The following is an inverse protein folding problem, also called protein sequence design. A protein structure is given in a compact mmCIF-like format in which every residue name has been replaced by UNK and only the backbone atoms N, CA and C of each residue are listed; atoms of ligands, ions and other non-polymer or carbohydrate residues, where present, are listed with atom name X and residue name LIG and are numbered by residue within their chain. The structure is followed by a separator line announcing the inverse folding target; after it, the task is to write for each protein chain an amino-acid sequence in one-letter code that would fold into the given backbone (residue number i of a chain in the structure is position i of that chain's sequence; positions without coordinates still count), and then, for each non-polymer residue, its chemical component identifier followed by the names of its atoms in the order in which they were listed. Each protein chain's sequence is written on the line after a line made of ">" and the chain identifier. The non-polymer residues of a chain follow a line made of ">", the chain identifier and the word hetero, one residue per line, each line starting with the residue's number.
data_IF_457481285038
#
_entry.id   IF_457481285038
#
_cell.length_a   1.000
_cell.length_b   1.000
_cell.length_c   1.000
_cell.angle_alpha   90.00
_cell.angle_beta   90.00
_cell.angle_gamma   90.00
#
_symmetry.space_group_name_H-M   'P 1'
#
loop_
_entity.id
_entity.type
_entity.pdbx_description
1 polymer ?
#
# COMPACT_ATOMS: atom_id res chain seq x y z
N UNK A 1 -22.44 -2.34 -4.25
CA UNK A 1 -21.07 -2.01 -4.65
C UNK A 1 -20.76 -0.89 -3.74
N UNK A 2 -19.37 -0.12 -4.23
CA UNK A 2 -18.91 0.59 -2.93
C UNK A 2 -19.48 2.06 -3.27
N UNK A 3 -20.19 2.44 -3.91
CA UNK A 3 -21.34 3.53 -4.25
C UNK A 3 -22.48 3.53 -3.40
N UNK A 4 -23.39 2.43 -3.44
CA UNK A 4 -24.27 2.28 -2.94
C UNK A 4 -24.39 2.33 -1.55
N UNK A 5 -23.00 1.46 -1.10
CA UNK A 5 -22.78 1.55 0.53
C UNK A 5 -22.75 3.08 1.24
N UNK A 6 -22.17 4.01 0.33
CA UNK A 6 -21.70 5.55 0.95
C UNK A 6 -23.28 6.25 0.24
N UNK A 7 -23.95 5.67 -0.40
CA UNK A 7 -24.99 6.61 -0.53
C UNK A 7 -26.26 6.19 0.42
N UNK A 8 -26.31 4.98 0.96
CA UNK A 8 -27.07 4.45 1.95
C UNK A 8 -26.38 4.53 3.65
N UNK A 9 -25.21 5.25 3.63
CA UNK A 9 -25.12 5.64 4.86
C UNK A 9 -23.81 6.39 4.46
N UNK A 10 -24.44 7.85 4.92
CA UNK A 10 -23.61 9.08 4.52
C UNK A 10 -22.87 9.33 6.01
N UNK A 11 -22.97 8.70 6.72
CA UNK A 11 -21.73 8.92 8.12
C UNK A 11 -20.96 7.69 7.87
N UNK A 12 -20.31 7.59 6.82
CA UNK A 12 -19.16 6.77 6.64
C UNK A 12 -18.07 7.90 5.73
N UNK A 13 -17.24 8.23 6.80
CA UNK A 13 -16.03 8.48 6.36
C UNK A 13 -14.76 8.34 6.00
N UNK A 14 -14.73 7.16 6.08
CA UNK A 14 -13.37 6.15 5.96
C UNK A 14 -13.76 5.12 5.02
N UNK A 15 -12.57 5.19 3.80
CA UNK A 15 -12.91 3.74 3.45
C UNK A 15 -11.28 2.93 3.23
N UNK A 16 -11.24 1.81 4.06
CA UNK A 16 -9.73 1.14 3.97
C UNK A 16 -10.09 -0.09 2.99
N UNK A 17 -9.21 -0.02 2.12
CA UNK A 17 -8.64 -1.16 1.08
C UNK A 17 -7.77 -2.02 1.30
N UNK A 18 -8.06 -2.74 0.65
CA UNK A 18 -6.81 -4.48 0.42
C UNK A 18 -5.68 -4.37 -0.50
N UNK A 19 -5.54 -3.20 -0.86
CA UNK A 19 -4.70 -3.29 -2.15
C UNK A 19 -4.73 -1.78 -2.99
N UNK A 20 -3.96 -1.33 -3.26
CA UNK A 20 -4.06 0.00 -4.26
C UNK A 20 -4.83 -0.10 -5.55
N UNK A 21 -5.23 -0.94 -6.31
CA UNK A 21 -6.37 -1.14 -7.65
C UNK A 21 -7.61 -0.55 -6.54
N UNK A 22 -7.82 -1.46 -5.40
CA UNK A 22 -9.08 -1.30 -5.06
C UNK A 22 -9.41 0.29 -4.80
N UNK A 23 -8.16 0.67 -4.06
CA UNK A 23 -7.87 1.93 -3.64
C UNK A 23 -8.59 3.07 -4.73
N UNK A 24 -8.03 3.18 -5.55
CA UNK A 24 -8.69 3.76 -6.92
C UNK A 24 -9.87 3.70 -7.52
N UNK A 25 -10.45 2.36 -7.45
CA UNK A 25 -11.69 2.28 -7.58
C UNK A 25 -12.74 2.93 -6.07
N UNK A 26 -12.69 3.12 -4.62
CA UNK A 26 -12.96 3.65 -4.06
C UNK A 26 -12.84 4.90 -4.31
N UNK A 27 -12.17 5.49 -4.69
CA UNK A 27 -11.90 6.73 -4.94
C UNK A 27 -12.61 7.27 -6.32
N UNK A 28 -13.33 6.65 -7.29
CA UNK A 28 -14.22 6.69 -8.40
C UNK A 28 -15.36 6.83 -8.09
N UNK A 29 -15.50 5.83 -7.16
CA UNK A 29 -16.99 5.52 -5.85
C UNK A 29 -17.25 6.29 -5.21
N UNK A 30 -16.34 6.84 -4.44
CA UNK A 30 -17.10 8.54 -3.33
C UNK A 30 -17.04 9.49 -4.68
N UNK A 31 -16.61 9.80 -5.80
CA UNK A 31 -16.60 10.67 -7.00
C UNK A 31 -18.08 10.48 -7.18
N UNK A 32 -18.74 9.26 -7.60
CA UNK A 32 -20.15 8.81 -7.91
C UNK A 32 -20.85 8.93 -6.86
N UNK A 33 -20.98 8.95 -5.60
CA UNK A 33 -21.56 8.95 -4.74
C UNK A 33 -21.86 10.62 -4.23
N UNK A 34 -20.97 11.03 -4.26
CA UNK A 34 -21.00 12.49 -3.83
C UNK A 34 -20.67 12.10 -2.12
N UNK A 35 -19.75 11.57 -1.84
CA UNK A 35 -19.21 11.23 -0.63
C UNK A 35 -18.51 12.10 -0.19
N UNK A 36 -17.75 12.53 1.31
CA UNK A 36 -16.74 13.04 1.84
C UNK A 36 -15.98 11.72 2.02
N UNK A 37 -15.89 10.65 1.79
CA UNK A 37 -15.22 9.83 2.72
C UNK A 37 -13.93 9.81 2.11
N UNK A 38 -12.93 9.48 2.83
CA UNK A 38 -11.32 9.75 3.05
C UNK A 38 -10.95 8.02 2.26
N UNK A 39 -9.73 7.84 1.79
CA UNK A 39 -9.41 6.66 1.45
C UNK A 39 -7.67 6.09 2.34
N UNK A 40 -7.73 4.93 3.06
CA UNK A 40 -6.65 4.20 3.41
C UNK A 40 -6.42 2.74 2.28
N UNK A 41 -4.97 2.39 2.01
CA UNK A 41 -5.18 1.59 1.24
C UNK A 41 -3.93 0.72 2.25
N UNK A 42 -3.74 -0.82 1.43
CA UNK A 42 -2.92 -1.57 1.61
C UNK A 42 -2.04 -1.49 0.07
N UNK A 43 -0.28 -1.90 0.15
CA UNK A 43 0.06 -1.62 -1.06
C UNK A 43 0.44 -0.41 -1.50
N UNK A 44 1.38 -0.38 -2.25
CA UNK A 44 1.41 0.72 -3.30
C UNK A 44 1.56 0.35 -4.77
N UNK A 45 1.40 1.19 -5.24
CA UNK A 45 1.65 1.16 -6.73
C UNK A 45 1.88 3.01 -7.17
N UNK A 46 2.01 2.93 -8.44
CA UNK A 46 2.73 4.72 -8.94
C UNK A 46 1.18 5.42 -9.32
N UNK A 47 0.05 4.82 -9.52
CA UNK A 47 -1.25 5.49 -9.29
C UNK A 47 -1.91 5.98 -7.66
N UNK A 48 -1.52 4.76 -6.40
CA UNK A 48 -2.00 5.06 -5.28
C UNK A 48 -0.92 6.08 -4.52
N UNK A 49 0.57 6.00 -5.15
CA UNK A 49 1.56 7.29 -4.63
C UNK A 49 1.17 8.33 -5.37
N UNK A 50 0.87 8.85 -6.42
CA UNK A 50 0.57 9.87 -6.52
C UNK A 50 -1.15 10.45 -6.47
N UNK A 51 -1.68 9.28 -5.80
CA UNK A 51 -3.23 10.14 -5.00
C UNK A 51 -2.60 10.54 -3.94
N UNK A 52 -1.54 9.18 -3.11
CA UNK A 52 -1.19 10.13 -2.05
C UNK A 52 -0.86 11.45 -2.17
N UNK A 53 0.36 11.97 -3.17
CA UNK A 53 0.71 13.20 -3.54
C UNK A 53 0.24 13.85 -3.61
N UNK A 54 -1.28 13.44 -4.24
CA UNK A 54 -2.09 14.55 -4.46
C UNK A 54 -3.07 14.29 -3.54
N UNK A 55 -3.48 14.13 -2.31
CA UNK A 55 -4.36 13.61 -1.15
C UNK A 55 -5.27 13.56 -1.37
N UNK A 56 -5.46 12.68 -2.59
CA UNK A 56 -6.98 11.44 -2.58
C UNK A 56 -6.90 10.06 -1.54
N UNK A 57 -5.58 10.00 -1.63
CA UNK A 57 -5.26 8.91 -0.46
C UNK A 57 -4.75 9.39 0.58
N UNK A 58 -5.22 9.25 1.84
CA UNK A 58 -4.36 9.55 2.93
C UNK A 58 -3.48 8.99 3.63
N UNK A 59 -3.50 7.63 3.18
CA UNK A 59 -1.62 7.17 3.96
C UNK A 59 -1.95 5.45 3.00
N UNK A 60 -0.90 4.74 2.85
CA UNK A 60 -1.16 3.31 2.33
C UNK A 60 0.19 2.86 3.59
N UNK A 61 -0.30 1.72 3.94
CA UNK A 61 0.76 0.34 4.57
C UNK A 61 1.40 -0.25 3.53
N UNK A 62 2.37 -0.08 3.17
CA UNK A 62 3.82 -0.77 3.04
C UNK A 62 3.99 -1.95 3.23
N UNK A 63 3.83 -2.62 2.48
CA UNK A 63 4.34 -4.33 3.01
C UNK A 63 6.05 -4.67 2.26
N UNK A 64 6.35 -3.83 1.35
CA UNK A 64 7.76 -3.76 0.63
C UNK A 64 7.59 -4.96 -0.21
N UNK A 65 6.52 -5.63 -1.31
CA UNK A 65 6.75 -6.85 -1.63
C UNK A 65 7.88 -6.99 -2.70
N UNK A 66 9.02 -6.43 -3.18
CA UNK A 66 9.79 -6.36 -3.48
C UNK A 66 11.21 -7.03 -2.51
N UNK A 67 10.86 -6.52 -1.14
CA UNK A 67 11.87 -6.66 -0.43
C UNK A 67 12.22 -7.99 0.05
N UNK A 68 9.93 -8.23 -0.32
CA UNK A 68 9.59 -9.86 0.26
C UNK A 68 10.25 -10.65 -1.17
N UNK A 69 10.52 -10.90 -1.94
CA UNK A 69 10.85 -11.54 -3.35
C UNK A 69 12.14 -11.29 -3.16
N UNK A 70 12.94 -9.95 -2.82
CA UNK A 70 14.19 -10.60 -2.65
C UNK A 70 15.23 -11.26 -1.67
N UNK A 71 14.36 -11.10 -0.59
CA UNK A 71 15.02 -11.59 0.95
C UNK A 71 14.67 -13.37 0.59
N UNK A 72 13.32 -13.36 -0.43
CA UNK A 72 13.06 -15.07 -0.36
C UNK A 72 14.46 -15.54 -1.11
N UNK A 73 14.84 -14.82 -2.22
CA UNK A 73 16.18 -15.72 -2.75
C UNK A 73 17.67 -15.71 -2.11
N UNK A 74 17.24 -14.39 -1.80
CA UNK A 74 18.66 -14.11 -0.68
C UNK A 74 18.88 -15.10 0.34
N UNK A 75 17.64 -14.68 1.30
CA UNK A 75 17.93 -16.80 2.32
C UNK A 75 18.31 -17.55 1.69
N UNK A 76 17.88 -18.41 0.68
CA UNK A 76 18.06 -19.49 0.19
C UNK A 76 19.57 -19.57 0.16
N UNK A 77 19.86 -18.48 -0.93
CA UNK A 77 21.44 -18.83 -1.64
C UNK A 77 22.33 -18.71 -0.17
N UNK A 78 21.83 -17.86 0.78
CA UNK A 78 22.94 -17.53 1.97
C UNK A 78 22.62 -19.09 3.09
N UNK A 79 21.62 -19.96 3.06
CA UNK A 79 21.95 -20.88 3.52
C UNK A 79 22.51 -22.15 2.64
N UNK A 80 22.60 -21.98 1.18
CA UNK A 80 22.76 -22.85 0.69
C UNK A 80 24.29 -23.06 0.53
N UNK A 81 24.71 -21.78 0.45
CA UNK A 81 26.55 -21.20 0.03
C UNK A 81 27.12 -21.59 1.57
N UNK A 82 26.82 -21.06 2.77
CA UNK A 82 27.10 -20.73 3.99
C UNK A 82 26.40 -21.23 5.30
N UNK A 83 24.90 -21.78 5.10
CA UNK A 83 24.58 -22.28 6.06
C UNK A 83 23.72 -21.38 7.37
N UNK A 84 23.62 -19.76 6.46
CA UNK A 84 23.09 -19.02 7.57
C UNK A 84 21.55 -18.80 7.29
N UNK A 85 21.40 -18.33 8.20
CA UNK A 85 19.96 -18.22 8.47
C UNK A 85 19.31 -16.72 9.00
N UNK A 86 18.50 -15.75 8.29
CA UNK A 86 17.69 -14.87 8.51
C UNK A 86 16.92 -14.70 9.49
N UNK A 87 16.48 -13.93 10.70
CA UNK A 87 15.40 -13.47 11.52
C UNK A 87 15.20 -14.68 12.45
N UNK A 88 16.64 -15.18 12.98
CA UNK A 88 16.74 -15.96 13.96
C UNK A 88 15.72 -17.16 14.78
N UNK A 89 14.70 -17.53 13.98
CA UNK A 89 13.56 -18.49 13.98
C UNK A 89 12.38 -17.61 14.09
N UNK A 90 12.48 -16.39 13.88
CA UNK A 90 11.20 -15.41 13.85
C UNK A 90 11.14 -14.86 12.50
N UNK A 91 9.93 -14.14 12.03
CA UNK A 91 9.68 -13.60 11.47
C UNK A 91 10.61 -12.61 10.68
N UNK A 92 11.06 -12.57 9.19
CA UNK A 92 12.26 -11.32 8.93
C UNK A 92 10.95 -10.25 8.63
N UNK A 93 10.69 -8.85 9.03
CA UNK A 93 9.49 -7.89 9.03
C UNK A 93 10.09 -7.04 7.78
N UNK A 94 8.81 -7.24 6.69
CA UNK A 94 9.19 -6.20 5.56
C UNK A 94 8.46 -5.34 5.70
N UNK A 95 7.24 -4.89 6.79
CA UNK A 95 6.49 -4.17 7.09
C UNK A 95 5.73 -4.15 8.55
N UNK A 96 4.55 -3.05 9.10
CA UNK A 96 3.81 -2.18 7.87
C UNK A 96 5.00 -1.00 7.85
N UNK A 97 5.14 -0.74 6.92
CA UNK A 97 5.67 1.09 6.68
C UNK A 97 4.39 2.17 6.21
N UNK A 98 4.14 2.99 6.76
CA UNK A 98 3.30 3.66 6.77
C UNK A 98 3.90 4.83 5.35
N UNK A 99 3.26 4.60 4.38
CA UNK A 99 3.51 5.83 3.62
C UNK A 99 2.48 7.43 3.29
N UNK A 100 2.59 8.26 3.23
CA UNK A 100 1.88 9.34 3.30
C UNK A 100 2.15 10.49 2.89
N UNK A 101 1.80 11.69 2.93
CA UNK A 101 2.11 13.28 2.95
C UNK A 101 3.44 13.59 3.13
N UNK A 102 3.95 13.19 4.19
CA UNK A 102 4.71 13.36 5.02
C UNK A 102 6.14 13.21 4.25
N UNK A 103 5.96 11.61 3.74
CA UNK A 103 7.48 10.61 3.01
C UNK A 103 7.32 10.48 1.70
N UNK A 104 5.66 10.63 1.15
CA UNK A 104 5.95 10.39 -0.85
C UNK A 104 6.64 10.61 -1.44
N UNK A 105 7.16 11.85 -1.13
CA UNK A 105 8.48 12.42 -2.15
C UNK A 105 9.79 11.57 -1.76
N UNK A 106 10.14 10.74 -0.97
CA UNK A 106 11.34 9.74 -1.11
C UNK A 106 10.55 8.56 -1.66
N UNK A 107 9.08 8.28 -1.77
CA UNK A 107 8.81 6.93 -1.83
C UNK A 107 8.74 7.35 -3.36
N UNK A 108 8.09 8.20 -4.04
CA UNK A 108 7.40 8.23 -5.56
C UNK A 108 8.29 7.70 -6.51
N UNK A 109 9.46 7.98 -6.21
CA UNK A 109 10.64 7.80 -7.27
C UNK A 109 10.68 5.95 -7.58
N UNK A 110 10.31 5.14 -6.60
CA UNK A 110 10.66 3.99 -6.51
C UNK A 110 9.61 3.11 -6.80
N UNK A 111 8.47 3.88 -6.63
CA UNK A 111 6.90 3.41 -7.46
C UNK A 111 7.06 3.56 -8.68
N UNK A 112 7.51 4.86 -9.27
CA UNK A 112 7.72 4.97 -10.67
C UNK A 112 8.72 3.47 -11.39
N UNK A 113 9.57 3.57 -11.06
CA UNK A 113 10.53 2.26 -11.26
C UNK A 113 9.59 0.75 -10.92
N UNK A 114 8.60 0.53 -10.65
CA UNK A 114 7.89 -0.35 -10.21
C UNK A 114 8.46 -1.67 -9.28
N UNK A 115 9.57 -0.64 -8.75
CA UNK A 115 9.86 -1.66 -7.73
C UNK A 115 9.47 -1.46 -5.79
N UNK A 116 8.50 -0.64 -5.88
CA UNK A 116 8.09 -0.05 -4.75
C UNK A 116 6.25 -0.09 -4.87
#
# INVERSE_FOLDING_TARGET
>A
SIVAKLQQDPSIDYIVTMGAPVALVALDAIGVAGSKAKVATFDLNLAAANAIKDGKIAMAVDAQPYLQGYLAVASLVLFKTNGNVIGGGLPTLTGPAIVDASNIGVILPFAKNGTR
#
